data_IF_674342542851
#
_entry.id   IF_674342542851
#
_cell.length_a   1.000
_cell.length_b   1.000
_cell.length_c   1.000
_cell.angle_alpha   90.00
_cell.angle_beta   90.00
_cell.angle_gamma   90.00
#
_symmetry.space_group_name_H-M   'P 1'
#
loop_
_entity.id
_entity.type
_entity.pdbx_description
1 polymer ?
#
# COMPACT_ATOMS: atom_id res chain seq x y z
N UNK A 1 -13.10 19.08 18.59
CA UNK A 1 -13.71 18.48 17.77
C UNK A 1 -13.66 17.18 17.45
N UNK A 2 -14.71 16.44 16.85
CA UNK A 2 -14.94 15.22 16.63
C UNK A 2 -14.58 14.94 14.88
N UNK A 3 -14.05 13.31 15.54
CA UNK A 3 -13.97 12.98 13.72
C UNK A 3 -14.14 13.35 12.82
N UNK A 4 -15.83 13.18 12.43
CA UNK A 4 -16.43 13.48 11.42
C UNK A 4 -16.76 15.06 11.13
N UNK A 5 -16.56 15.90 12.29
CA UNK A 5 -16.63 17.44 11.96
C UNK A 5 -14.98 17.63 11.46
N UNK A 6 -13.90 17.11 11.74
CA UNK A 6 -12.64 17.55 11.24
C UNK A 6 -12.21 16.57 9.76
N UNK A 7 -13.16 15.70 9.73
CA UNK A 7 -13.15 15.60 8.16
C UNK A 7 -13.73 16.04 6.97
N UNK A 8 -15.22 16.63 7.87
CA UNK A 8 -15.96 17.57 6.99
C UNK A 8 -14.66 18.80 6.73
N UNK A 9 -14.20 19.62 7.40
CA UNK A 9 -13.41 20.87 7.80
C UNK A 9 -11.99 20.32 6.88
N UNK A 10 -11.45 19.45 6.82
CA UNK A 10 -10.57 19.38 6.27
C UNK A 10 -10.89 19.89 4.21
N UNK A 11 -11.50 19.54 4.09
CA UNK A 11 -11.78 19.97 2.63
C UNK A 11 -11.96 21.48 2.48
N UNK A 12 -12.32 22.13 2.97
CA UNK A 12 -12.29 23.38 3.31
C UNK A 12 -10.80 23.63 3.75
N UNK A 13 -10.42 23.33 4.52
CA UNK A 13 -9.52 23.99 5.39
C UNK A 13 -8.12 22.64 5.67
N UNK A 14 -7.31 22.52 4.77
CA UNK A 14 -6.65 21.48 5.03
C UNK A 14 -5.61 21.90 6.31
N UNK A 15 -5.25 22.97 6.67
CA UNK A 15 -4.19 23.15 7.23
C UNK A 15 -4.91 22.75 8.68
N UNK A 16 -6.37 22.19 9.58
CA UNK A 16 -6.65 21.87 10.12
C UNK A 16 -5.98 20.85 10.94
N UNK A 17 -5.36 20.21 10.03
CA UNK A 17 -4.63 18.82 10.69
C UNK A 17 -3.11 19.38 11.57
N UNK A 18 -2.85 20.77 11.38
CA UNK A 18 -1.72 21.11 12.17
C UNK A 18 -1.99 21.37 13.43
N UNK A 19 -3.64 21.27 13.79
CA UNK A 19 -3.92 21.48 15.27
C UNK A 19 -4.61 20.83 15.44
N UNK A 20 -5.29 19.74 15.17
CA UNK A 20 -6.02 18.66 15.55
C UNK A 20 -4.59 18.13 16.64
N UNK A 21 -5.52 17.11 18.01
CA UNK A 21 -4.74 16.16 18.44
C UNK A 21 -4.16 15.41 17.91
N UNK A 22 -2.68 15.11 17.98
CA UNK A 22 -2.05 13.92 17.69
C UNK A 22 -2.64 12.51 17.21
N UNK A 23 -3.71 12.20 18.22
CA UNK A 23 -4.56 11.02 18.37
C UNK A 23 -4.83 10.86 17.54
N UNK A 24 -5.65 11.77 16.81
CA UNK A 24 -6.24 11.55 15.60
C UNK A 24 -5.30 10.72 14.74
N UNK A 25 -3.84 11.37 14.39
CA UNK A 25 -3.32 10.89 13.25
C UNK A 25 -2.51 9.86 13.30
N UNK A 26 -2.58 8.71 14.79
CA UNK A 26 -2.59 7.70 14.78
C UNK A 26 -3.80 6.74 14.51
N UNK A 27 -4.86 6.98 14.72
CA UNK A 27 -6.08 6.63 14.29
C UNK A 27 -5.98 6.02 12.54
N UNK A 28 -6.45 4.85 12.39
CA UNK A 28 -6.08 4.00 11.53
C UNK A 28 -7.82 4.73 10.07
N UNK A 29 -8.41 4.31 10.86
CA UNK A 29 -9.81 4.62 10.10
C UNK A 29 -10.03 6.35 9.71
N UNK A 30 -9.21 6.66 10.52
CA UNK A 30 -9.58 8.17 10.59
C UNK A 30 -8.37 8.61 9.16
N UNK A 31 -7.19 8.24 9.81
CA UNK A 31 -6.22 8.80 8.52
C UNK A 31 -6.33 7.44 7.10
N UNK A 32 -6.88 6.40 6.85
CA UNK A 32 -7.76 5.94 5.34
C UNK A 32 -8.75 6.84 5.39
N UNK A 33 -9.87 7.54 5.96
CA UNK A 33 -10.33 8.34 5.47
C UNK A 33 -10.04 9.72 4.51
N UNK A 34 -9.10 10.22 5.27
CA UNK A 34 -7.96 11.32 4.76
C UNK A 34 -7.14 11.46 3.48
N UNK A 35 -6.94 9.54 3.29
CA UNK A 35 -6.05 9.31 2.64
C UNK A 35 -7.25 8.83 1.07
N UNK A 36 -8.05 8.84 0.81
CA UNK A 36 -9.43 8.88 0.67
C UNK A 36 -9.45 10.07 0.05
N UNK A 37 -9.89 11.10 0.88
CA UNK A 37 -10.56 11.90 -0.01
C UNK A 37 -8.76 13.53 -0.35
N UNK A 38 -7.71 12.99 0.17
CA UNK A 38 -6.44 14.14 -0.28
C UNK A 38 -5.38 13.23 -0.18
N UNK A 39 -5.21 12.24 -0.78
CA UNK A 39 -3.67 11.94 -0.95
C UNK A 39 -2.61 12.11 -0.01
N UNK A 40 -2.38 13.67 -0.76
CA UNK A 40 -0.98 14.06 -0.48
C UNK A 40 -1.08 14.68 0.73
N UNK A 41 -1.96 15.01 1.22
CA UNK A 41 -2.30 16.08 2.83
C UNK A 41 -2.04 14.57 3.63
N UNK A 42 -2.76 13.41 3.85
CA UNK A 42 -2.43 12.01 4.65
C UNK A 42 -0.90 11.81 4.23
N UNK A 43 -0.04 11.83 3.16
CA UNK A 43 1.13 11.37 3.70
C UNK A 43 2.06 12.55 4.23
N UNK A 44 1.59 13.54 4.38
CA UNK A 44 2.87 14.71 5.41
C UNK A 44 2.25 14.00 6.48
N UNK A 45 1.19 13.66 7.16
CA UNK A 45 0.56 13.63 8.77
C UNK A 45 0.33 12.61 9.14
N UNK A 46 0.78 11.50 8.16
CA UNK A 46 0.54 9.77 9.35
C UNK A 46 1.59 9.54 9.83
N UNK A 47 1.03 9.56 11.20
CA UNK A 47 2.12 8.52 12.53
C UNK A 47 2.56 7.72 12.00
N UNK A 48 4.41 7.38 12.15
CA UNK A 48 4.99 6.59 12.47
C UNK A 48 4.52 5.63 12.47
N UNK A 49 3.79 5.40 13.67
CA UNK A 49 3.12 4.01 14.69
C UNK A 49 2.35 2.96 13.13
N UNK A 50 1.10 3.91 11.87
CA UNK A 50 0.82 3.56 11.49
C UNK A 50 1.68 3.09 10.23
N UNK A 51 2.57 3.82 10.16
CA UNK A 51 3.55 3.31 8.90
C UNK A 51 4.35 1.92 9.10
N UNK A 52 4.64 1.54 10.30
CA UNK A 52 4.84 0.10 10.88
C UNK A 52 3.65 -0.67 11.18
N UNK A 53 2.21 -0.26 11.13
CA UNK A 53 1.56 -1.41 10.75
C UNK A 53 0.94 -2.27 9.42
N UNK A 54 1.23 -2.96 9.52
CA UNK A 54 1.09 -3.34 7.60
C UNK A 54 -0.27 -3.80 7.25
N UNK A 55 -1.41 -3.92 8.31
CA UNK A 55 -2.69 -3.96 8.38
C UNK A 55 -3.12 -3.11 7.25
N UNK A 56 -2.81 -1.29 8.08
CA UNK A 56 -3.36 -0.13 7.92
C UNK A 56 -2.27 0.16 6.42
N UNK A 57 -1.34 -0.43 5.96
CA UNK A 57 -0.37 -0.50 4.66
C UNK A 57 -1.23 -1.00 3.93
N UNK A 58 -1.38 -1.99 4.12
CA UNK A 58 -2.31 -2.99 3.23
C UNK A 58 -3.62 -2.55 2.59
N UNK A 59 -4.10 -1.67 3.58
CA UNK A 59 -5.52 -0.87 3.08
C UNK A 59 -5.56 0.36 2.42
N UNK A 60 -4.52 0.65 2.90
CA UNK A 60 -4.04 2.18 1.99
C UNK A 60 -3.15 1.89 0.70
N UNK A 61 -3.08 0.76 0.58
CA UNK A 61 -2.95 0.26 -0.81
C UNK A 61 -3.62 0.30 -2.01
N UNK A 62 -4.84 -0.70 -0.89
CA UNK A 62 -5.82 -0.67 -1.46
C UNK A 62 -6.74 0.38 -2.12
N UNK A 63 -6.80 1.59 -1.39
CA UNK A 63 -7.40 2.40 -1.49
C UNK A 63 -6.70 3.16 -2.56
N UNK A 64 -5.11 3.36 -2.77
CA UNK A 64 -4.34 3.77 -3.67
C UNK A 64 -4.63 3.68 -5.36
N UNK A 65 -4.79 2.17 -4.92
CA UNK A 65 -4.94 1.41 -6.49
C UNK A 65 -6.47 1.74 -7.03
N UNK A 66 -7.19 2.27 -5.93
CA UNK A 66 -9.08 2.58 -6.82
C UNK A 66 -8.89 4.28 -7.02
N UNK A 67 -7.96 5.10 -6.22
CA UNK A 67 -8.12 6.41 -6.58
C UNK A 67 -6.47 6.65 -7.67
N UNK A 68 -5.27 5.85 -7.60
CA UNK A 68 -4.69 6.25 -8.56
C UNK A 68 -4.09 7.46 -9.55
N UNK A 69 -4.39 8.67 -9.03
CA UNK A 69 -4.16 10.03 -9.53
C UNK A 69 -2.87 10.26 -9.48
N UNK A 70 -1.75 9.85 -8.79
CA UNK A 70 -0.41 10.59 -8.24
C UNK A 70 0.23 8.94 -8.04
N UNK A 71 1.20 9.72 -8.67
CA UNK A 71 2.28 7.95 -8.73
C UNK A 71 3.18 7.82 -7.20
N UNK A 72 2.47 8.65 -6.48
CA UNK A 72 3.51 8.44 -5.15
C UNK A 72 2.43 7.53 -4.28
N UNK A 73 3.14 6.64 -3.53
CA UNK A 73 2.44 5.49 -3.05
C UNK A 73 2.83 5.48 -1.55
N UNK A 74 2.02 4.80 -0.44
CA UNK A 74 2.44 4.71 1.03
C UNK A 74 3.53 3.96 1.12
N UNK A 75 4.22 3.41 0.33
CA UNK A 75 5.62 2.31 0.06
C UNK A 75 6.71 3.58 0.21
N UNK A 76 6.26 5.30 -0.59
CA UNK A 76 7.80 5.94 -0.68
C UNK A 76 7.79 6.29 0.78
N UNK A 77 6.76 6.50 1.75
CA UNK A 77 7.80 6.90 3.11
C UNK A 77 7.20 6.14 4.11
N UNK A 78 7.23 4.65 3.88
CA UNK A 78 7.33 4.02 4.92
C UNK A 78 8.66 3.01 5.11
N UNK A 79 9.23 3.20 6.63
CA UNK A 79 10.45 3.06 6.70
C UNK A 79 11.64 1.76 6.05
N UNK A 80 12.36 1.74 5.53
CA UNK A 80 13.25 1.03 4.38
C UNK A 80 13.02 -0.55 5.43
N UNK A 81 13.34 -0.87 6.24
CA UNK A 81 13.48 -2.01 6.61
C UNK A 81 11.84 -2.77 6.80
N UNK A 82 11.06 -1.94 7.28
CA UNK A 82 9.33 -2.28 7.00
C UNK A 82 8.90 -2.76 5.49
N UNK A 83 9.29 -1.89 4.85
CA UNK A 83 8.87 -2.06 3.50
C UNK A 83 10.08 -3.03 2.74
N UNK A 84 11.16 -3.26 2.92
CA UNK A 84 11.42 -4.24 2.26
C UNK A 84 10.82 -5.94 2.98
N UNK A 85 10.59 -5.96 4.19
CA UNK A 85 9.39 -6.76 4.98
C UNK A 85 8.45 -6.91 4.03
N UNK A 86 7.62 -6.00 3.85
CA UNK A 86 6.41 -6.55 3.48
C UNK A 86 6.74 -6.77 1.88
N UNK A 87 7.49 -6.29 1.37
CA UNK A 87 8.17 -6.51 -0.40
C UNK A 87 8.03 -8.12 -0.43
N UNK A 88 8.75 -8.63 0.12
CA UNK A 88 9.27 -10.26 0.66
C UNK A 88 8.26 -11.21 1.40
N UNK A 89 6.88 -10.28 1.29
CA UNK A 89 5.74 -11.23 2.32
C UNK A 89 4.74 -11.81 1.32
N UNK A 90 4.85 -13.06 1.02
CA UNK A 90 4.31 -14.24 0.19
C UNK A 90 2.94 -13.84 0.07
N UNK A 91 2.18 -13.66 1.01
CA UNK A 91 0.81 -13.36 1.92
C UNK A 91 0.45 -11.92 0.97
N UNK A 92 1.24 -11.18 2.21
CA UNK A 92 0.82 -9.57 2.11
C UNK A 92 0.66 -9.55 0.69
N UNK A 93 1.61 -9.80 -0.36
CA UNK A 93 1.90 -9.68 -1.88
C UNK A 93 0.96 -10.03 -2.74
N UNK A 94 0.39 -11.09 -1.99
CA UNK A 94 -0.27 -11.91 -3.00
C UNK A 94 -2.05 -11.55 -2.78
N UNK A 95 -2.27 -11.32 -1.55
CA UNK A 95 -3.47 -10.66 -1.46
C UNK A 95 -3.67 -9.46 -2.07
N UNK A 96 -2.31 -8.31 -1.91
CA UNK A 96 -2.78 -7.01 -3.03
C UNK A 96 -3.18 -7.00 -4.35
N UNK A 97 -1.97 -8.09 -4.60
CA UNK A 97 -2.36 -8.64 -6.06
C UNK A 97 -3.85 -9.06 -6.63
N UNK A 98 -3.95 -10.09 -5.71
CA UNK A 98 -5.59 -10.60 -5.86
C UNK A 98 -7.03 -9.03 -5.73
N UNK A 99 -6.36 -8.42 -4.97
CA UNK A 99 -7.47 -7.20 -4.96
C UNK A 99 -7.23 -5.89 -5.79
N UNK A 100 -6.70 -6.91 -6.99
CA UNK A 100 -6.29 -5.52 -8.61
C UNK A 100 -4.91 -4.72 -8.44
N UNK A 101 -3.74 -4.96 -7.24
CA UNK A 101 -3.19 -4.29 -7.44
C UNK A 101 -1.92 -5.04 -7.85
N UNK A 102 -1.63 -4.96 -9.03
CA UNK A 102 -0.54 -6.22 -9.74
C UNK A 102 0.66 -4.94 -9.64
N UNK A 103 0.31 -3.46 -10.15
CA UNK A 103 1.65 -3.18 -10.36
C UNK A 103 2.57 -3.02 -8.88
N UNK A 104 2.25 -3.96 -7.74
CA UNK A 104 3.16 -3.79 -6.62
C UNK A 104 4.05 -5.21 -6.94
N UNK A 105 3.74 -5.94 -8.05
CA UNK A 105 4.98 -7.28 -8.40
C UNK A 105 6.19 -6.42 -9.02
N UNK A 106 6.27 -5.19 -9.58
CA UNK A 106 7.27 -4.66 -10.00
C UNK A 106 8.26 -4.31 -9.00
N UNK A 107 8.04 -4.30 -7.77
CA UNK A 107 8.42 -4.02 -6.52
C UNK A 107 9.16 -5.01 -5.71
N UNK A 108 8.50 -5.74 -5.69
CA UNK A 108 8.68 -7.22 -4.68
C UNK A 108 9.97 -7.64 -4.72
N UNK A 109 10.51 -8.36 -3.54
CA UNK A 109 12.19 -8.80 -3.55
C UNK A 109 12.52 -9.42 -4.63
N UNK A 110 13.69 -9.44 -4.95
CA UNK A 110 14.27 -10.51 -6.02
C UNK A 110 13.97 -11.85 -5.66
N UNK A 111 14.51 -12.23 -4.16
CA UNK A 111 13.92 -13.74 -3.83
C UNK A 111 12.44 -14.09 -3.98
N UNK A 112 11.48 -13.00 -4.30
CA UNK A 112 10.15 -13.44 -4.60
C UNK A 112 9.97 -13.60 -6.15
N UNK A 113 11.01 -12.57 -6.65
CA UNK A 113 11.18 -12.72 -8.00
C UNK A 113 11.30 -14.31 -8.83
N UNK A 114 11.95 -14.76 -7.89
CA UNK A 114 12.88 -16.18 -8.44
C UNK A 114 11.54 -17.31 -7.60
N UNK A 115 10.77 -17.08 -6.99
CA UNK A 115 10.28 -18.02 -6.22
C UNK A 115 8.85 -18.80 -7.22
N UNK A 116 9.23 -20.10 -7.25
CA UNK A 116 8.67 -20.56 -8.35
C UNK A 116 7.27 -21.20 -8.19
N UNK A 117 6.94 -21.36 -6.66
CA UNK A 117 5.81 -21.75 -6.13
C UNK A 117 5.06 -20.28 -6.13
N UNK A 118 5.39 -19.15 -5.66
CA UNK A 118 4.54 -18.02 -5.65
C UNK A 118 3.97 -17.73 -7.16
N UNK A 119 5.17 -17.68 -8.03
CA UNK A 119 4.44 -17.60 -9.46
C UNK A 119 3.32 -18.42 -9.68
N UNK A 120 3.55 -19.65 -9.56
CA UNK A 120 2.52 -20.88 -9.83
C UNK A 120 1.28 -20.27 -9.53
N UNK A 121 1.33 -20.02 -8.67
CA UNK A 121 -0.08 -19.66 -7.38
C UNK A 121 -0.67 -18.55 -8.11
N UNK A 122 0.03 -17.28 -8.44
CA UNK A 122 -0.09 -16.08 -8.87
C UNK A 122 -1.51 -16.12 -10.37
N UNK A 123 -0.19 -17.65 -11.07
CA UNK A 123 -0.41 -17.83 -12.37
C UNK A 123 -2.10 -18.40 -12.47
N UNK A 124 -1.97 -19.55 -11.46
CA UNK A 124 -3.37 -20.16 -11.15
C UNK A 124 -4.42 -19.45 -10.51
N UNK A 125 -4.03 -18.74 -9.80
CA UNK A 125 -4.97 -18.09 -9.21
C UNK A 125 -5.89 -16.19 -9.53
N UNK A 126 -5.11 -15.85 -10.21
CA UNK A 126 -5.48 -14.40 -11.03
C UNK A 126 -5.09 -14.80 -12.40
N UNK A 127 -3.93 -15.00 -12.78
CA UNK A 127 -4.03 -14.76 -14.29
C UNK A 127 -2.40 -15.01 -14.65
N UNK A 128 -2.38 -16.22 -16.17
CA UNK A 128 -1.22 -16.53 -16.51
C UNK A 128 -0.48 -15.23 -16.69
N UNK A 129 -0.76 -14.54 -16.89
CA UNK A 129 0.35 -12.84 -17.39
C UNK A 129 1.06 -12.84 -16.41
N UNK A 130 1.00 -13.12 -15.16
CA UNK A 130 1.95 -12.85 -13.41
C UNK A 130 2.94 -13.19 -14.18
N UNK A 131 3.57 -14.06 -14.38
CA UNK A 131 4.85 -15.08 -15.01
C UNK A 131 5.86 -13.57 -15.61
N UNK A 132 5.06 -12.85 -16.04
CA UNK A 132 5.71 -11.61 -16.65
C UNK A 132 6.97 -10.36 -15.48
N UNK A 133 6.37 -10.89 -14.43
CA UNK A 133 7.12 -9.83 -13.51
C UNK A 133 7.75 -10.78 -12.74
N UNK A 134 8.23 -12.33 -13.13
CA UNK A 134 9.11 -12.94 -12.55
C UNK A 134 10.47 -12.61 -13.02
N UNK A 135 11.45 -12.90 -12.36
CA UNK A 135 12.84 -12.64 -12.84
C UNK A 135 13.07 -13.51 -14.45
N UNK A 136 14.18 -13.11 -14.76
CA UNK A 136 14.13 -13.86 -16.56
C UNK A 136 14.84 -14.97 -16.28
N UNK A 137 15.30 -15.49 -14.81
CA UNK A 137 15.94 -17.11 -15.05
C UNK A 137 14.37 -17.97 -14.41
N UNK A 138 13.64 -17.14 -14.27
CA UNK A 138 12.20 -18.01 -13.31
C UNK A 138 11.42 -18.25 -14.88
N UNK A 139 11.19 -17.20 -15.30
CA UNK A 139 10.54 -16.57 -16.85
C UNK A 139 10.72 -17.99 -17.45
N UNK A 140 11.57 -18.08 -18.03
CA UNK A 140 12.38 -19.14 -18.60
C UNK A 140 12.16 -20.87 -18.59
N UNK A 141 11.88 -21.22 -17.02
CA UNK A 141 11.76 -22.18 -16.00
C UNK A 141 9.65 -22.28 -16.32
N UNK A 142 9.19 -21.49 -16.73
CA UNK A 142 7.88 -21.49 -16.66
C UNK A 142 7.78 -21.03 -18.46
N UNK A 143 8.19 -20.80 -19.21
CA UNK A 143 7.61 -20.89 -20.39
C UNK A 143 8.22 -22.85 -21.06
#
# INVERSE_FOLDING_TARGET
MQRKEILNEIENNPSILQEIDKKYLSDEEFMLSILEMKPILAYRFIDDSLLSNKNFIEKALLIENNTNINNTTILDIVPKNIRNDLLNDKIFIFNLTKNSNRSILKSISEELKNDKKFFMNLMMELSPKSFLWASDTLRSDLE
#
